data_IF_024368155388
#
_entry.id   IF_024368155388
#
_cell.length_a   1.000
_cell.length_b   1.000
_cell.length_c   1.000
_cell.angle_alpha   90.00
_cell.angle_beta   90.00
_cell.angle_gamma   90.00
#
_symmetry.space_group_name_H-M   'P 1'
#
loop_
_entity.id
_entity.type
_entity.pdbx_description
1 polymer ?
#
# COMPACT_ATOMS: atom_id res chain seq x y z
N UNK A 1 -7.02 -42.49 1.69
CA UNK A 1 -6.20 -41.77 1.05
C UNK A 1 -7.12 -41.32 0.34
N UNK A 2 -7.15 -39.82 0.55
CA UNK A 2 -7.71 -39.12 -0.33
C UNK A 2 -6.92 -37.91 -0.49
N UNK A 3 -6.23 -38.22 -1.86
CA UNK A 3 -5.22 -37.03 -2.26
C UNK A 3 -6.72 -36.18 -2.58
N UNK A 4 -6.16 -34.73 -2.10
CA UNK A 4 -7.31 -33.43 -2.12
C UNK A 4 -6.36 -32.76 -3.75
N UNK A 5 -7.13 -32.85 -4.73
CA UNK A 5 -7.02 -32.20 -5.92
C UNK A 5 -6.86 -31.07 -5.82
N UNK A 6 -5.46 -30.44 -5.17
CA UNK A 6 -5.28 -28.89 -4.95
C UNK A 6 -5.78 -28.35 -6.54
N UNK A 7 -6.70 -27.65 -6.33
CA UNK A 7 -7.52 -26.81 -7.22
C UNK A 7 -5.98 -25.54 -7.68
N UNK A 8 -5.69 -26.00 -8.72
CA UNK A 8 -4.49 -25.10 -9.23
C UNK A 8 -4.87 -23.51 -9.40
N UNK A 9 -6.57 -23.20 -9.51
CA UNK A 9 -6.98 -21.86 -9.24
C UNK A 9 -7.10 -20.88 -8.04
N UNK A 10 -7.16 -21.92 -7.04
CA UNK A 10 -7.37 -21.64 -5.43
C UNK A 10 -5.62 -21.31 -4.84
N UNK A 11 -4.79 -22.18 -5.33
CA UNK A 11 -3.68 -22.38 -5.17
C UNK A 11 -2.98 -21.04 -5.60
N UNK A 12 -2.92 -20.48 -6.91
CA UNK A 12 -2.53 -19.38 -7.56
C UNK A 12 -3.50 -17.75 -7.07
N UNK A 13 -4.54 -18.03 -6.45
CA UNK A 13 -5.44 -17.15 -5.73
C UNK A 13 -4.79 -17.01 -4.28
N UNK A 14 -4.32 -17.55 -3.47
CA UNK A 14 -3.87 -17.47 -2.35
C UNK A 14 -2.73 -17.12 -2.52
N UNK A 15 -1.63 -17.63 -3.86
CA UNK A 15 -0.46 -17.07 -3.94
C UNK A 15 -0.26 -15.51 -4.34
N UNK A 16 -1.21 -15.10 -5.09
CA UNK A 16 -1.62 -13.76 -5.43
C UNK A 16 -2.00 -13.27 -4.29
N UNK A 17 -2.55 -13.66 -3.23
CA UNK A 17 -3.23 -12.62 -2.12
C UNK A 17 -1.95 -12.67 -1.16
N UNK A 18 -0.79 -13.99 -0.68
CA UNK A 18 -0.08 -13.42 0.34
C UNK A 18 0.86 -12.84 -0.38
N UNK A 19 0.74 -12.64 -2.25
CA UNK A 19 2.07 -11.68 -2.74
C UNK A 19 1.84 -10.28 -2.55
N UNK A 20 0.54 -10.47 -2.62
CA UNK A 20 -0.25 -8.21 -2.78
C UNK A 20 0.13 -7.78 -1.57
N UNK A 21 -0.20 -8.87 -0.41
CA UNK A 21 0.25 -8.01 1.05
C UNK A 21 1.49 -8.07 1.45
N UNK A 22 2.72 -8.87 0.88
CA UNK A 22 3.89 -9.11 1.07
C UNK A 22 4.86 -8.16 0.07
N UNK A 23 4.45 -8.22 -1.15
CA UNK A 23 5.56 -7.45 -2.12
C UNK A 23 5.11 -5.81 -2.19
N UNK A 24 4.16 -5.71 -1.86
CA UNK A 24 3.58 -3.95 -1.71
C UNK A 24 4.78 -3.24 -1.03
N UNK A 25 5.17 -3.42 0.16
CA UNK A 25 5.98 -3.05 0.87
C UNK A 25 7.35 -3.06 0.69
N UNK A 26 7.54 -4.18 -0.71
CA UNK A 26 8.55 -4.45 -0.90
C UNK A 26 9.31 -3.71 -2.22
N UNK A 27 8.30 -3.20 -2.51
CA UNK A 27 8.15 -1.93 -3.72
C UNK A 27 8.20 -0.86 -3.50
N UNK A 28 7.77 -0.55 -2.23
CA UNK A 28 8.00 0.97 -1.72
C UNK A 28 9.44 1.65 -2.06
N UNK A 29 9.21 2.47 -2.49
CA UNK A 29 10.17 3.96 -2.24
C UNK A 29 10.09 3.77 -0.82
N UNK A 30 11.44 4.44 -0.17
CA UNK A 30 11.59 3.67 1.24
C UNK A 30 12.45 5.53 0.83
N UNK A 31 12.13 6.32 2.17
CA UNK A 31 12.25 7.65 3.06
C UNK A 31 14.01 7.55 2.37
N UNK A 32 14.73 8.12 1.87
CA UNK A 32 16.14 7.68 1.52
C UNK A 32 16.81 7.62 3.02
N UNK A 33 17.50 7.00 3.61
CA UNK A 33 19.13 7.19 3.67
C UNK A 33 19.82 8.75 4.11
N UNK A 34 19.75 8.89 5.28
CA UNK A 34 20.54 9.85 5.81
C UNK A 34 21.69 10.67 5.15
N UNK A 35 22.19 10.22 4.30
CA UNK A 35 23.42 10.39 3.89
C UNK A 35 23.05 11.40 2.31
N UNK A 36 21.82 10.94 2.06
CA UNK A 36 21.42 11.55 0.75
C UNK A 36 20.23 12.26 0.74
N UNK A 37 19.31 12.57 2.07
CA UNK A 37 18.56 13.81 1.72
C UNK A 37 17.04 13.59 1.29
N UNK A 38 16.49 12.70 0.18
CA UNK A 38 15.78 12.35 -0.68
C UNK A 38 14.87 11.41 -0.16
N UNK A 39 13.49 11.67 0.63
CA UNK A 39 12.57 10.78 1.26
C UNK A 39 11.87 10.06 -0.48
N UNK A 40 11.63 9.11 -0.48
CA UNK A 40 11.06 8.56 -1.37
C UNK A 40 11.83 8.29 -3.22
N UNK A 41 13.50 8.13 -2.90
CA UNK A 41 14.11 8.09 -4.36
C UNK A 41 14.87 6.67 -4.53
N UNK A 42 14.89 5.89 -3.19
CA UNK A 42 15.24 4.47 -3.70
C UNK A 42 14.23 3.14 -3.31
N UNK A 43 14.49 2.19 -3.96
CA UNK A 43 13.23 0.82 -3.92
C UNK A 43 14.11 0.43 -2.37
N UNK A 44 12.75 -0.02 -1.61
CA UNK A 44 13.10 -0.87 -0.37
C UNK A 44 14.44 -1.75 -0.66
N UNK A 45 13.99 -2.58 -1.66
CA UNK A 45 15.27 -3.62 -1.64
C UNK A 45 17.17 -2.64 -1.72
N UNK A 46 17.02 -1.95 -2.52
CA UNK A 46 18.21 -1.25 -2.51
C UNK A 46 18.48 -0.33 -1.72
N UNK A 47 17.94 0.20 -0.85
CA UNK A 47 17.57 0.61 0.85
C UNK A 47 18.84 -0.38 1.56
N UNK A 48 18.35 -1.77 1.83
CA UNK A 48 17.87 -2.71 2.51
C UNK A 48 19.88 -2.85 2.12
N UNK A 49 20.17 -3.02 1.04
CA UNK A 49 21.17 -3.03 0.54
C UNK A 49 22.63 -2.42 1.19
N UNK A 50 21.84 -1.09 0.89
CA UNK A 50 22.91 0.04 1.13
C UNK A 50 23.09 -0.52 2.99
N UNK A 51 22.04 -0.36 3.72
CA UNK A 51 21.71 -0.29 5.30
C UNK A 51 22.80 -1.57 5.79
N UNK A 52 23.13 -2.57 5.09
CA UNK A 52 24.30 -3.55 5.70
C UNK A 52 25.68 -3.17 5.26
N UNK A 53 25.72 -2.19 4.37
CA UNK A 53 26.91 -1.46 4.37
C UNK A 53 27.35 -0.27 5.14
N UNK A 54 26.34 0.03 5.85
CA UNK A 54 26.17 1.10 6.65
C UNK A 54 25.16 1.65 7.43
N UNK A 55 24.89 0.55 8.87
CA UNK A 55 24.32 0.21 9.56
C UNK A 55 23.51 1.54 10.24
N UNK A 56 24.83 2.90 10.73
CA UNK A 56 24.81 3.69 11.14
C UNK A 56 23.82 4.81 10.56
N UNK A 57 23.43 4.70 9.57
CA UNK A 57 22.26 5.06 8.65
C UNK A 57 20.90 5.44 9.35
N UNK A 58 20.67 4.45 10.25
CA UNK A 58 19.59 4.38 10.95
C UNK A 58 19.82 5.01 11.93
N UNK A 59 20.40 5.20 12.69
CA UNK A 59 20.20 6.34 14.06
C UNK A 59 19.73 7.92 13.13
N UNK A 60 20.24 7.87 11.80
CA UNK A 60 19.84 9.17 11.01
C UNK A 60 18.52 9.38 10.38
N UNK A 61 18.38 8.51 9.73
CA UNK A 61 17.15 8.25 9.39
C UNK A 61 15.86 8.27 10.45
N UNK A 62 16.41 8.00 11.71
CA UNK A 62 15.57 7.87 13.22
C UNK A 62 15.72 9.18 13.30
N UNK A 63 16.35 10.24 13.61
CA UNK A 63 16.42 11.67 13.52
C UNK A 63 15.53 12.39 12.76
N UNK A 64 15.96 11.83 11.68
CA UNK A 64 15.34 13.02 10.69
C UNK A 64 13.96 12.60 10.48
N UNK A 65 13.52 11.52 10.83
CA UNK A 65 11.91 10.89 10.57
C UNK A 65 11.24 12.25 11.54
N UNK A 66 11.53 12.31 12.75
CA UNK A 66 11.20 13.22 14.09
C UNK A 66 10.57 14.71 13.15
N UNK A 67 11.19 14.94 12.37
CA UNK A 67 11.39 16.54 12.01
C UNK A 67 10.11 17.09 11.64
N UNK A 68 9.14 16.20 10.70
CA UNK A 68 8.37 16.73 10.02
C UNK A 68 7.44 16.63 9.99
N UNK A 69 5.71 17.78 9.43
CA UNK A 69 4.51 17.22 9.71
C UNK A 69 4.18 16.17 9.22
N UNK A 70 4.84 15.54 7.46
CA UNK A 70 4.55 14.55 7.32
C UNK A 70 4.41 13.03 8.05
N UNK A 71 5.51 13.47 9.07
CA UNK A 71 5.79 12.00 9.80
C UNK A 71 4.64 11.41 10.98
N UNK A 72 3.57 12.16 11.52
CA UNK A 72 2.78 12.22 11.94
C UNK A 72 1.61 10.86 10.91
N UNK A 73 1.24 11.47 10.01
CA UNK A 73 0.68 10.72 8.99
C UNK A 73 1.18 9.87 8.41
N UNK A 74 2.39 9.92 8.11
CA UNK A 74 3.00 8.58 7.64
C UNK A 74 3.28 7.12 8.90
N UNK A 75 3.45 7.42 10.40
CA UNK A 75 3.01 7.18 10.93
C UNK A 75 1.80 6.51 11.46
N UNK A 76 0.39 7.47 11.09
CA UNK A 76 -0.97 6.86 11.06
C UNK A 76 -0.79 5.87 10.13
N UNK A 77 -0.48 5.77 8.64
CA UNK A 77 -0.34 5.25 7.45
C UNK A 77 0.47 3.67 7.83
N UNK A 78 1.25 3.72 8.91
CA UNK A 78 2.20 2.60 9.17
C UNK A 78 1.43 1.41 10.29
N UNK A 79 0.68 2.37 11.55
CA UNK A 79 -0.22 2.03 12.43
C UNK A 79 -1.25 1.60 11.53
N UNK A 80 -1.89 1.84 10.72
CA UNK A 80 -3.51 1.26 10.07
C UNK A 80 -3.02 -0.08 9.74
N UNK A 81 -1.39 0.17 8.81
CA UNK A 81 -1.32 -0.88 7.84
C UNK A 81 -0.49 -1.70 8.58
N UNK A 82 -0.50 -2.03 9.77
CA UNK A 82 0.35 -3.00 10.67
C UNK A 82 -0.75 -3.88 11.08
N UNK A 83 -2.32 -2.68 11.74
CA UNK A 83 -3.62 -3.20 11.99
C UNK A 83 -4.20 -4.17 10.86
N UNK A 84 -4.39 -3.74 9.59
CA UNK A 84 -4.33 -4.28 8.63
C UNK A 84 -4.09 -5.72 8.56
N UNK A 85 -2.77 -5.39 8.60
CA UNK A 85 -2.02 -6.97 8.15
C UNK A 85 -2.06 -8.04 9.51
N UNK A 86 -2.03 -7.65 10.65
CA UNK A 86 -2.23 -8.66 11.78
C UNK A 86 -4.08 -9.03 11.69
N UNK A 87 -4.74 -8.53 11.13
CA UNK A 87 -6.14 -9.06 10.76
C UNK A 87 -5.98 -9.80 9.32
N UNK A 88 -5.55 -9.33 8.66
CA UNK A 88 -5.30 -10.01 7.66
C UNK A 88 -4.91 -11.58 7.64
N UNK A 89 -3.73 -11.81 8.11
CA UNK A 89 -3.43 -13.12 8.66
C UNK A 89 -3.97 -13.80 9.51
N UNK A 90 -4.83 -13.13 10.72
CA UNK A 90 -5.43 -13.85 11.58
C UNK A 90 -6.91 -14.41 11.09
N UNK A 91 -7.82 -13.68 9.59
CA UNK A 91 -8.44 -14.28 8.91
C UNK A 91 -8.57 -14.44 7.25
N UNK A 92 -7.12 -15.04 7.11
CA UNK A 92 -6.99 -15.16 5.77
C UNK A 92 -7.63 -16.46 4.90
N UNK A 93 -8.90 -16.87 5.82
CA UNK A 93 -9.28 -18.12 5.10
C UNK A 93 -11.08 -17.79 4.49
N UNK A 94 -11.46 -16.75 4.77
CA UNK A 94 -12.76 -16.15 4.69
C UNK A 94 -12.83 -14.86 3.86
N UNK A 95 -13.87 -14.51 3.69
CA UNK A 95 -14.11 -13.19 3.11
C UNK A 95 -14.44 -12.19 4.63
N UNK A 96 -13.50 -11.67 4.48
CA UNK A 96 -13.17 -10.39 5.41
C UNK A 96 -14.16 -9.70 5.69
N UNK A 97 -15.20 -9.25 6.19
CA UNK A 97 -16.16 -8.67 6.56
C UNK A 97 -16.28 -7.37 7.84
N UNK A 98 -15.38 -7.99 8.98
CA UNK A 98 -15.70 -7.13 9.91
C UNK A 98 -13.96 -6.28 10.35
N UNK A 99 -14.03 -5.81 11.41
CA UNK A 99 -12.77 -4.65 11.31
C UNK A 99 -12.62 -3.02 10.49
N UNK A 100 -11.09 -3.96 10.06
CA UNK A 100 -11.02 -2.62 9.11
C UNK A 100 -11.97 -2.75 7.76
N UNK A 101 -12.02 -4.11 7.62
CA UNK A 101 -12.76 -4.36 6.02
C UNK A 101 -14.55 -4.43 6.38
N UNK A 102 -14.87 -3.92 7.62
CA UNK A 102 -16.43 -3.37 7.96
C UNK A 102 -16.38 -1.82 7.33
N UNK A 103 -15.47 -0.98 7.23
CA UNK A 103 -15.25 0.37 6.85
C UNK A 103 -14.85 0.80 5.58
N UNK A 104 -13.80 0.32 4.99
CA UNK A 104 -13.70 -0.24 3.52
C UNK A 104 -13.03 -1.37 2.86
N UNK A 105 -13.49 -1.59 1.56
CA UNK A 105 -12.85 -2.83 0.81
C UNK A 105 -11.34 -3.22 1.36
N UNK A 106 -10.69 -2.10 0.82
CA UNK A 106 -8.95 -2.30 0.90
C UNK A 106 -8.24 -1.70 1.89
N UNK A 107 -8.26 -1.46 2.84
CA UNK A 107 -8.39 -1.00 4.36
C UNK A 107 -6.65 -0.91 4.09
N UNK A 108 -6.23 -1.86 3.85
CA UNK A 108 -4.68 -1.96 3.21
C UNK A 108 -4.21 -0.94 2.37
N UNK A 109 -4.98 -0.74 1.39
CA UNK A 109 -4.27 0.01 0.27
C UNK A 109 -4.95 1.61 1.15
N UNK A 110 -5.88 1.59 1.58
CA UNK A 110 -5.29 3.17 2.60
C UNK A 110 -4.88 3.40 3.64
N UNK A 111 -4.25 2.45 3.44
CA UNK A 111 -2.92 2.84 4.86
C UNK A 111 -1.62 3.13 4.36
N UNK A 112 -1.57 2.48 3.07
CA UNK A 112 -0.46 2.99 2.17
C UNK A 112 -0.24 4.16 1.31
N UNK A 113 -1.25 4.36 1.24
CA UNK A 113 -2.08 5.60 0.59
C UNK A 113 -1.57 7.34 1.75
N UNK A 114 -1.56 6.81 3.03
CA UNK A 114 -2.13 7.95 4.01
C UNK A 114 -0.39 7.82 4.70
N UNK A 115 0.22 6.57 3.99
CA UNK A 115 1.73 6.60 4.76
C UNK A 115 2.78 7.16 4.09
N UNK A 116 2.45 6.84 2.35
CA UNK A 116 3.39 7.75 1.50
C UNK A 116 2.46 9.08 1.42
N UNK A 117 1.23 9.34 1.29
CA UNK A 117 1.55 10.72 1.30
C UNK A 117 2.51 11.19 2.64
N UNK A 118 2.42 10.66 3.82
CA UNK A 118 3.25 11.38 4.50
C UNK A 118 4.21 11.58 4.60
N UNK A 119 4.91 10.41 3.67
CA UNK A 119 5.95 10.03 3.35
C UNK A 119 6.73 11.61 2.26
N UNK A 120 5.23 12.24 1.44
CA UNK A 120 5.77 12.70 0.30
C UNK A 120 5.72 14.11 1.00
N UNK A 121 4.73 14.40 1.86
CA UNK A 121 4.50 16.15 2.19
C UNK A 121 6.04 16.34 3.22
N UNK A 122 6.72 14.94 3.85
CA UNK A 122 8.03 15.09 4.07
C UNK A 122 9.07 16.17 2.66
N UNK A 123 8.98 15.34 1.91
CA UNK A 123 9.71 15.36 0.54
C UNK A 123 9.91 17.00 0.40
N UNK A 124 8.50 16.98 0.13
CA UNK A 124 8.29 18.46 0.31
C UNK A 124 9.04 19.74 0.77
N UNK A 125 9.07 19.36 2.39
CA UNK A 125 10.25 20.05 3.32
C UNK A 125 11.61 19.88 2.80
N UNK A 126 11.91 18.95 1.80
CA UNK A 126 13.80 18.42 2.12
C UNK A 126 13.94 18.57 0.28
N UNK A 127 15.22 18.33 0.28
CA UNK A 127 15.97 18.41 -0.96
C UNK A 127 15.76 16.89 -1.23
N UNK A 128 15.08 16.52 -2.43
CA UNK A 128 14.82 14.87 -3.03
C UNK A 128 16.16 14.93 -3.45
N UNK A 129 16.44 13.88 -3.46
CA UNK A 129 18.06 13.11 -4.58
C UNK A 129 16.94 12.39 -6.06
N UNK A 130 16.51 13.20 -6.85
CA UNK A 130 16.53 12.46 -7.99
C UNK A 130 17.92 12.09 -8.85
N UNK A 131 18.13 10.68 -9.38
CA UNK A 131 18.90 10.43 -9.66
C UNK A 131 18.37 10.41 -11.30
N UNK A 132 17.61 10.89 -12.06
CA UNK A 132 17.21 11.02 -13.20
C UNK A 132 17.34 12.69 -13.42
N UNK A 133 18.43 12.59 -14.56
CA UNK A 133 19.06 13.69 -15.20
C UNK A 133 17.43 14.69 -16.16
N UNK A 134 16.74 15.27 -15.32
CA UNK A 134 15.19 15.94 -15.68
C UNK A 134 15.68 17.48 -15.24
N UNK A 135 16.72 17.90 -15.49
CA UNK A 135 16.92 18.77 -15.30
C UNK A 135 16.22 20.44 -15.14
N UNK A 136 14.71 20.13 -15.70
CA UNK A 136 13.56 21.52 -16.21
C UNK A 136 12.44 20.64 -15.15
N UNK A 137 12.32 19.57 -14.64
CA UNK A 137 11.51 19.20 -13.46
C UNK A 137 11.62 19.87 -12.14
N UNK A 138 10.76 20.85 -11.57
CA UNK A 138 10.72 20.49 -9.89
C UNK A 138 10.54 19.06 -9.51
N UNK A 139 11.69 19.17 -8.62
CA UNK A 139 11.75 17.87 -8.42
C UNK A 139 10.49 17.12 -7.14
N UNK A 140 10.26 18.50 -6.79
CA UNK A 140 9.10 18.16 -5.61
C UNK A 140 7.13 17.68 -6.46
N UNK A 141 7.08 18.35 -7.32
CA UNK A 141 6.13 18.44 -8.12
C UNK A 141 6.54 17.03 -8.92
N UNK A 142 8.20 16.37 -9.15
CA UNK A 142 7.79 14.93 -9.59
C UNK A 142 7.91 13.65 -9.01
N UNK A 143 8.26 14.06 -7.15
CA UNK A 143 7.69 13.38 -6.63
C UNK A 143 6.16 13.11 -6.16
N UNK A 144 5.74 14.31 -6.55
CA UNK A 144 3.93 14.13 -6.18
C UNK A 144 3.36 13.11 -7.66
N UNK A 145 3.83 13.37 -9.02
CA UNK A 145 3.15 12.90 -10.08
C UNK A 145 3.91 11.39 -9.27
N UNK A 146 4.83 10.80 -8.93
CA UNK A 146 5.30 9.31 -8.42
C UNK A 146 3.92 8.79 -7.69
N UNK A 147 4.00 9.80 -6.61
CA UNK A 147 2.85 9.43 -5.30
C UNK A 147 1.19 9.27 -6.35
N UNK A 148 1.06 9.65 -7.02
CA UNK A 148 -0.30 9.75 -7.90
C UNK A 148 -0.45 8.86 -8.88
N UNK A 149 1.20 8.12 -9.68
CA UNK A 149 1.15 7.16 -10.01
C UNK A 149 1.02 5.92 -8.93
N UNK A 150 1.44 5.85 -7.85
CA UNK A 150 1.10 4.60 -6.81
C UNK A 150 -0.27 4.79 -6.08
N UNK A 151 -0.90 5.94 -6.04
CA UNK A 151 -2.39 5.83 -5.39
C UNK A 151 -3.15 5.27 -7.08
N UNK A 152 -2.54 5.46 -8.49
CA UNK A 152 -3.66 4.99 -9.45
C UNK A 152 -3.68 3.22 -9.03
N UNK A 153 -1.94 3.22 -9.23
CA UNK A 153 -1.72 1.78 -9.24
C UNK A 153 -2.33 0.85 -7.83
N UNK A 154 -2.63 1.29 -6.83
CA UNK A 154 -3.31 0.70 -5.89
C UNK A 154 -4.93 0.64 -6.25
N UNK A 155 -5.57 1.61 -6.65
CA UNK A 155 -6.79 1.39 -6.91
C UNK A 155 -6.98 0.32 -8.45
N UNK A 156 -5.76 0.33 -8.86
CA UNK A 156 -5.90 -0.77 -9.97
C UNK A 156 -5.77 -2.36 -9.36
N UNK A 157 -4.75 -2.30 -8.38
CA UNK A 157 -5.04 -3.41 -7.62
C UNK A 157 -5.53 -4.00 -7.02
N UNK A 158 -6.56 -2.83 -5.95
CA UNK A 158 -8.23 -3.37 -5.43
C UNK A 158 -8.90 -3.35 -6.41
N UNK A 159 -9.05 -3.30 -7.27
CA UNK A 159 -9.57 -3.53 -8.74
C UNK A 159 -9.58 -4.83 -9.13
N UNK A 160 -8.45 -5.07 -9.38
CA UNK A 160 -8.15 -6.91 -10.08
C UNK A 160 -8.28 -7.97 -8.78
N UNK A 161 -8.42 -7.29 -7.29
CA UNK A 161 -8.43 -7.91 -5.83
C UNK A 161 -10.11 -8.57 -5.73
N UNK A 162 -10.72 -7.19 -6.26
CA UNK A 162 -12.41 -6.58 -6.41
C UNK A 162 -12.66 -8.23 -7.38
N UNK A 163 -12.17 -8.10 -8.36
CA UNK A 163 -12.89 -8.99 -9.58
C UNK A 163 -12.53 -10.55 -8.91
N UNK A 164 -10.81 -10.76 -8.19
CA UNK A 164 -11.01 -12.18 -7.35
C UNK A 164 -12.00 -12.78 -6.60
N UNK A 165 -12.15 -11.63 -6.04
CA UNK A 165 -12.96 -11.46 -4.87
C UNK A 165 -14.30 -11.94 -5.04
N UNK A 166 -14.71 -11.57 -6.17
CA UNK A 166 -15.69 -11.71 -7.18
C UNK A 166 -16.22 -13.10 -7.54
N UNK A 167 -15.04 -13.53 -8.12
CA UNK A 167 -14.79 -14.84 -8.76
C UNK A 167 -15.29 -16.09 -7.70
N UNK A 168 -14.66 -16.06 -6.53
CA UNK A 168 -14.57 -16.94 -5.22
C UNK A 168 -15.91 -16.74 -4.93
N UNK A 169 -16.43 -15.75 -4.54
CA UNK A 169 -17.77 -15.52 -3.31
C UNK A 169 -18.71 -15.31 -3.88
N UNK A 170 -18.70 -14.56 -5.36
CA UNK A 170 -19.95 -14.43 -6.06
C UNK A 170 -21.53 -13.48 -5.62
N UNK A 171 -22.17 -13.91 -4.94
CA UNK A 171 -23.18 -13.36 -4.23
C UNK A 171 -22.86 -12.40 -3.03
N UNK A 172 -21.88 -13.25 -2.51
CA UNK A 172 -21.83 -12.95 -0.53
C UNK A 172 -20.79 -11.90 -1.01
N UNK A 173 -19.73 -11.32 -1.93
CA UNK A 173 -18.82 -10.21 -1.89
C UNK A 173 -19.79 -9.30 -3.08
N UNK A 174 -20.74 -9.44 -3.68
CA UNK A 174 -21.48 -8.60 -4.40
C UNK A 174 -22.07 -7.73 -3.46
N UNK A 175 -23.14 -8.61 -2.20
CA UNK A 175 -23.77 -7.64 -1.27
C UNK A 175 -22.68 -7.21 -0.12
N UNK A 176 -21.72 -7.72 -0.10
CA UNK A 176 -20.57 -6.74 0.42
C UNK A 176 -20.60 -5.38 -0.15
N UNK A 177 -19.96 -5.71 -1.64
CA UNK A 177 -19.53 -4.35 -2.52
C UNK A 177 -20.55 -3.42 -2.35
N UNK A 178 -21.63 -3.70 -1.93
CA UNK A 178 -22.79 -2.80 -2.05
C UNK A 178 -22.84 -1.57 -0.82
N UNK A 179 -22.45 -2.70 0.35
CA UNK A 179 -22.37 -1.93 1.62
C UNK A 179 -21.44 -0.98 1.76
N UNK A 180 -20.51 -1.22 1.34
CA UNK A 180 -18.46 -1.18 2.06
C UNK A 180 -18.22 -0.51 0.98
N UNK A 181 -17.85 0.74 1.08
CA UNK A 181 -16.83 1.47 -0.18
C UNK A 181 -15.62 0.80 -0.62
N UNK A 182 -14.99 1.45 -1.20
CA UNK A 182 -13.76 0.50 -2.43
C UNK A 182 -12.75 0.82 -1.45
N UNK A 183 -12.10 2.22 -1.09
CA UNK A 183 -10.97 2.69 -0.44
C UNK A 183 -11.28 3.83 0.06
N UNK A 184 -11.57 4.97 -0.21
CA UNK A 184 -11.76 5.84 0.54
C UNK A 184 -13.59 5.98 1.31
N UNK A 185 -13.71 6.02 2.46
CA UNK A 185 -14.09 5.87 3.25
C UNK A 185 -15.99 6.43 2.86
N UNK A 186 -15.42 8.02 2.69
CA UNK A 186 -16.90 8.49 2.21
C UNK A 186 -17.21 8.32 0.71
N UNK A 187 -16.62 7.98 -0.16
CA UNK A 187 -16.59 7.69 -1.51
C UNK A 187 -17.40 6.81 -1.94
N UNK A 188 -18.59 6.62 -1.72
CA UNK A 188 -19.82 5.80 -2.30
C UNK A 188 -19.79 5.94 -3.80
N UNK A 189 -18.96 4.82 -4.82
CA UNK A 189 -19.28 5.10 -5.79
C UNK A 189 -20.35 4.06 -6.25
N UNK A 190 -21.32 4.58 -6.70
CA UNK A 190 -22.84 4.49 -6.96
C UNK A 190 -22.73 3.44 -7.77
N UNK A 191 -22.84 2.51 -7.30
CA UNK A 191 -23.03 0.96 -8.48
C UNK A 191 -24.42 0.62 -9.05
N UNK A 192 -25.43 1.09 -10.28
CA UNK A 192 -26.31 0.71 -10.89
C UNK A 192 -26.30 -1.11 -10.70
N UNK A 193 -27.22 -1.42 -9.88
CA UNK A 193 -28.13 -2.75 -9.86
C UNK A 193 -28.47 -2.81 -11.53
N UNK A 194 -27.46 -3.64 -12.24
CA UNK A 194 -27.90 -4.16 -13.77
C UNK A 194 -29.02 -5.04 -13.28
N UNK A 195 -30.07 -4.78 -13.64
CA UNK A 195 -31.14 -5.53 -13.68
C UNK A 195 -32.34 -4.50 -12.87
N UNK A 196 -32.67 -3.98 -13.65
CA UNK A 196 -34.40 -3.68 -13.98
C UNK A 196 -34.40 -3.66 -14.95
#
# INVERSE_FOLDING_TARGET
MHISKINIKEAVQSVFFNITSILIPILQYVPCASIWFGIMSIPLISYLFIFFQYPGMLQHDFLFFFGYQGTILAYLGLGLYVFCLIFHLRHRKQLMKTGPYKIVRHPQYLAFILMTLGLTLICFQTSPVIGFDLSDLDPSLFIFYIWLGEVLAYIVLGKIEDLTLKAKYRDEFIEYSYKVPFIIPFLKLKRSKKGD
#
